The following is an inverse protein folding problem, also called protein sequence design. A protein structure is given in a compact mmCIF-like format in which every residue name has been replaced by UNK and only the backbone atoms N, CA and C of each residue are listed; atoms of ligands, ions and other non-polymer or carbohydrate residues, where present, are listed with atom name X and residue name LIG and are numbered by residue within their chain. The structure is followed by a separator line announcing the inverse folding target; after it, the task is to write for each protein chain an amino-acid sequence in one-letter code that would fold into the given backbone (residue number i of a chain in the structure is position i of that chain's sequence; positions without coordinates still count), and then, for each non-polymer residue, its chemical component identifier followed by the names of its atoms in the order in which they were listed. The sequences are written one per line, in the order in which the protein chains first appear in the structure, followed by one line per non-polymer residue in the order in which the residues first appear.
data_IF_629513616886
#
_entry.id   IF_629513616886
#
_cell.length_a   1.000
_cell.length_b   1.000
_cell.length_c   1.000
_cell.angle_alpha   90.00
_cell.angle_beta   90.00
_cell.angle_gamma   90.00
#
_symmetry.space_group_name_H-M   'P 1'
#
loop_
_entity.id
_entity.type
_entity.pdbx_description
1 polymer ?
#
# COMPACT_ATOMS: atom_id res chain seq x y z
N UNK A 1 -29.06 3.79 -12.87
CA UNK A 1 -28.63 2.72 -12.94
C UNK A 1 -26.94 2.12 -12.69
N UNK A 2 -26.72 3.01 -13.87
CA UNK A 2 -25.10 2.38 -13.76
C UNK A 2 -24.13 2.60 -12.57
N UNK A 3 -24.74 3.32 -11.56
CA UNK A 3 -24.08 3.78 -10.23
C UNK A 3 -24.24 2.33 -9.44
N UNK A 4 -25.53 2.13 -9.28
CA UNK A 4 -25.85 0.88 -8.62
C UNK A 4 -25.04 -0.42 -8.95
N UNK A 5 -25.02 -0.53 -10.22
CA UNK A 5 -24.34 -1.64 -11.11
C UNK A 5 -22.60 -1.41 -10.85
N UNK A 6 -22.39 -0.48 -10.81
CA UNK A 6 -20.71 -0.40 -10.33
C UNK A 6 -20.39 -0.43 -9.18
N UNK A 7 -21.84 -0.20 -8.28
CA UNK A 7 -21.32 -0.47 -6.59
C UNK A 7 -21.33 -2.03 -6.35
N UNK A 8 -22.71 -2.58 -7.23
CA UNK A 8 -22.77 -4.54 -6.84
C UNK A 8 -21.29 -5.04 -7.40
N UNK A 9 -20.90 -4.64 -8.50
CA UNK A 9 -19.51 -4.86 -9.02
C UNK A 9 -18.67 -4.72 -8.01
N UNK A 10 -18.20 -3.55 -7.36
CA UNK A 10 -17.38 -3.35 -6.83
C UNK A 10 -17.64 -4.43 -4.97
N UNK A 11 -18.63 -4.49 -4.76
CA UNK A 11 -18.73 -5.14 -3.66
C UNK A 11 -18.89 -6.80 -3.92
N UNK A 12 -18.81 -7.56 -5.18
CA UNK A 12 -18.55 -8.70 -5.68
C UNK A 12 -17.29 -9.11 -5.73
N UNK A 13 -16.22 -7.95 -6.20
CA UNK A 13 -14.67 -8.08 -6.23
C UNK A 13 -14.57 -8.47 -4.76
N UNK A 14 -14.71 -7.35 -3.53
CA UNK A 14 -14.31 -6.70 -2.69
C UNK A 14 -14.65 -8.29 -2.10
N UNK A 15 -15.49 -8.98 -1.47
CA UNK A 15 -15.86 -10.35 -1.00
C UNK A 15 -15.54 -11.44 -1.77
N UNK A 16 -15.14 -11.71 -3.42
CA UNK A 16 -14.37 -12.60 -4.12
C UNK A 16 -12.81 -12.38 -3.58
N UNK A 17 -12.32 -11.30 -3.29
CA UNK A 17 -10.57 -11.29 -3.07
C UNK A 17 -10.81 -11.74 -1.58
N UNK A 18 -12.03 -11.36 -0.13
CA UNK A 18 -11.56 -11.56 0.75
C UNK A 18 -11.72 -13.14 1.18
N UNK A 19 -12.51 -13.62 0.48
CA UNK A 19 -13.09 -14.91 0.23
C UNK A 19 -12.20 -15.89 0.21
N UNK A 20 -11.33 -15.37 -1.06
CA UNK A 20 -9.70 -16.19 -1.54
C UNK A 20 -8.79 -15.62 -0.98
N UNK A 21 -8.57 -14.96 -0.12
CA UNK A 21 -7.35 -14.08 0.52
C UNK A 21 -6.75 -15.19 1.63
N UNK A 22 -5.27 -15.12 1.79
CA UNK A 22 -4.26 -15.83 2.51
C UNK A 22 -4.20 -15.26 4.01
N UNK A 23 -4.54 -16.18 4.89
CA UNK A 23 -4.45 -15.89 6.36
C UNK A 23 -3.26 -15.77 6.76
N UNK A 24 -3.18 -14.69 7.59
CA UNK A 24 -1.85 -14.33 8.22
C UNK A 24 -2.16 -14.63 10.06
N UNK A 25 -1.49 -15.40 10.43
CA UNK A 25 -2.05 -15.29 11.87
C UNK A 25 -1.06 -14.19 12.93
N UNK A 26 -1.76 -13.49 13.68
CA UNK A 26 -1.48 -12.24 14.52
C UNK A 26 -1.83 -12.37 16.03
N UNK A 27 -1.20 -11.94 16.74
CA UNK A 27 -1.58 -11.97 18.11
C UNK A 27 -1.27 -10.58 18.34
N UNK A 28 -1.46 -10.19 20.07
CA UNK A 28 -0.95 -8.67 20.51
C UNK A 28 0.42 -8.85 20.65
N UNK A 29 1.47 -9.80 20.70
CA UNK A 29 2.71 -9.62 20.84
C UNK A 29 3.44 -9.42 19.29
N UNK A 30 2.33 -9.23 18.36
CA UNK A 30 2.71 -9.23 16.74
C UNK A 30 3.11 -8.16 16.14
N UNK A 31 4.06 -6.77 15.70
CA UNK A 31 4.16 -5.85 15.28
C UNK A 31 4.00 -6.30 13.90
N UNK A 32 3.05 -5.20 13.51
CA UNK A 32 3.06 -5.14 11.91
C UNK A 32 2.94 -3.54 11.11
N UNK A 33 3.77 -2.96 10.70
CA UNK A 33 3.11 -2.23 9.68
C UNK A 33 3.22 -2.67 8.54
N UNK A 34 2.08 -0.93 7.67
CA UNK A 34 1.14 -1.31 6.46
C UNK A 34 1.77 -0.16 6.27
N UNK A 35 2.83 -0.16 4.80
CA UNK A 35 2.56 1.11 4.08
C UNK A 35 2.50 0.77 2.50
N UNK A 36 1.24 1.45 1.71
CA UNK A 36 0.97 1.91 0.61
C UNK A 36 1.69 2.78 -0.31
N UNK A 37 1.00 2.96 -1.88
CA UNK A 37 1.08 3.80 -2.66
C UNK A 37 2.69 4.82 -2.38
N UNK A 38 4.07 3.77 -2.56
CA UNK A 38 5.29 4.33 -3.03
C UNK A 38 5.51 4.75 -4.28
N UNK A 39 4.99 4.12 -5.20
CA UNK A 39 5.03 4.49 -6.58
C UNK A 39 6.66 4.75 -6.91
N UNK A 40 7.23 3.81 -6.33
CA UNK A 40 8.76 4.22 -6.64
C UNK A 40 8.81 3.78 -8.42
N UNK A 41 9.59 4.97 -8.63
CA UNK A 41 9.87 5.07 -9.94
C UNK A 41 11.70 4.89 -10.49
N UNK A 42 11.52 5.49 -11.55
CA UNK A 42 12.72 5.40 -12.21
C UNK A 42 14.12 6.85 -12.02
N UNK A 43 13.76 7.31 -11.11
CA UNK A 43 14.89 8.41 -10.28
C UNK A 43 14.41 9.82 -11.30
N UNK A 44 13.25 9.45 -12.43
CA UNK A 44 13.10 10.97 -13.06
C UNK A 44 12.37 11.55 -12.21
N UNK A 45 12.12 13.07 -13.04
CA UNK A 45 11.55 14.05 -12.47
C UNK A 45 10.08 13.62 -12.53
N UNK A 46 9.32 12.67 -13.10
CA UNK A 46 8.22 12.38 -13.06
C UNK A 46 8.14 11.09 -11.59
N UNK A 47 9.39 10.43 -11.09
CA UNK A 47 9.31 9.48 -9.76
C UNK A 47 8.78 10.30 -8.45
N UNK A 48 7.79 10.46 -8.10
CA UNK A 48 7.00 10.68 -6.83
C UNK A 48 7.93 9.98 -5.60
N UNK A 49 8.32 9.11 -5.95
CA UNK A 49 8.66 8.34 -4.33
C UNK A 49 10.20 9.00 -4.33
N UNK A 50 10.99 9.60 -5.27
CA UNK A 50 12.32 10.01 -5.18
C UNK A 50 12.31 11.13 -4.40
N UNK A 51 11.44 11.92 -3.53
CA UNK A 51 11.69 13.44 -3.25
C UNK A 51 10.66 12.59 -1.67
N UNK A 52 10.53 11.24 -1.31
CA UNK A 52 10.35 10.70 0.03
C UNK A 52 11.72 9.76 0.22
N UNK A 53 12.23 8.90 -0.81
CA UNK A 53 12.90 8.36 -0.90
C UNK A 53 13.81 7.86 0.95
N UNK A 54 14.45 8.74 1.30
CA UNK A 54 15.41 8.86 2.56
C UNK A 54 14.61 8.53 3.50
N UNK A 55 13.41 9.52 3.11
CA UNK A 55 12.22 9.42 4.43
C UNK A 55 11.46 7.98 4.75
N UNK A 56 11.64 7.54 3.49
CA UNK A 56 10.76 5.99 3.25
C UNK A 56 12.15 5.05 4.19
N UNK A 57 13.42 4.88 3.61
CA UNK A 57 14.34 4.26 3.77
C UNK A 57 14.84 4.40 5.35
N UNK A 58 14.62 5.81 5.88
CA UNK A 58 14.92 5.66 7.48
C UNK A 58 13.45 5.15 8.37
N UNK A 59 12.49 5.31 7.49
CA UNK A 59 11.67 4.78 8.54
C UNK A 59 11.16 3.13 8.52
N UNK A 60 11.74 2.72 7.09
CA UNK A 60 11.53 0.91 7.15
C UNK A 60 12.40 0.33 7.98
N UNK A 61 13.80 0.83 8.01
CA UNK A 61 14.71 0.66 9.06
C UNK A 61 14.69 0.62 10.30
N UNK A 62 14.06 1.38 10.70
CA UNK A 62 13.17 2.13 12.22
C UNK A 62 12.14 0.16 12.37
N UNK A 63 11.46 0.28 11.43
CA UNK A 63 10.29 -0.80 11.75
C UNK A 63 11.25 -2.18 11.37
N UNK A 64 12.42 -2.24 10.80
CA UNK A 64 12.91 -3.35 10.15
C UNK A 64 13.88 -3.39 11.93
N UNK A 65 14.71 -2.87 12.68
CA UNK A 65 14.91 -3.17 13.31
C UNK A 65 14.11 -3.02 14.68
N UNK A 66 13.14 -2.66 14.95
CA UNK A 66 12.14 -2.68 16.16
C UNK A 66 11.47 -4.24 15.65
N UNK A 67 11.60 -5.00 14.79
CA UNK A 67 11.12 -6.40 14.45
C UNK A 67 9.22 -6.72 13.92
N UNK A 68 9.33 -5.77 13.17
CA UNK A 68 8.21 -5.66 12.79
C UNK A 68 8.12 -6.43 11.72
N UNK A 69 6.30 -7.21 11.07
CA UNK A 69 6.23 -7.61 9.88
C UNK A 69 6.31 -6.37 9.06
N UNK A 70 6.63 -6.01 8.07
CA UNK A 70 6.31 -5.39 6.79
C UNK A 70 5.14 -5.60 5.71
N UNK A 71 4.37 -4.96 5.49
CA UNK A 71 3.10 -5.40 4.76
C UNK A 71 2.94 -4.21 3.90
N UNK A 72 3.52 -4.63 2.64
CA UNK A 72 3.26 -3.69 1.07
C UNK A 72 1.92 -3.55 0.71
N UNK A 73 0.74 -2.54 1.41
CA UNK A 73 -0.75 -2.78 0.31
C UNK A 73 -1.01 -2.07 -0.92
N UNK A 74 0.36 -2.76 -1.72
CA UNK A 74 0.28 -2.22 -3.42
C UNK A 74 1.21 -0.84 -3.64
N UNK A 75 0.71 -0.88 -4.92
CA UNK A 75 1.01 0.22 -5.47
C UNK A 75 2.62 0.38 -4.98
N UNK A 76 3.42 -0.67 -4.86
CA UNK A 76 5.01 0.23 -4.35
C UNK A 76 5.43 0.02 -5.50
N UNK A 77 5.81 0.18 -6.43
CA UNK A 77 6.41 0.25 -7.82
C UNK A 77 5.05 0.46 -8.67
N UNK A 78 5.84 1.83 -9.83
CA UNK A 78 5.65 2.25 -10.89
C UNK A 78 5.68 1.99 -11.70
N UNK A 79 4.81 0.94 -12.55
CA UNK A 79 4.81 -0.32 -13.28
C UNK A 79 3.94 0.39 -14.74
N UNK A 80 3.06 1.03 -14.30
CA UNK A 80 2.34 1.66 -15.23
C UNK A 80 3.00 2.82 -16.20
N UNK A 81 3.84 3.59 -15.46
CA UNK A 81 4.55 4.75 -16.24
C UNK A 81 5.75 3.86 -16.70
N UNK A 82 6.76 2.88 -15.64
CA UNK A 82 7.84 2.74 -16.22
C UNK A 82 7.84 0.95 -16.67
N UNK A 83 8.44 0.69 -17.84
CA UNK A 83 8.48 -0.23 -18.50
C UNK A 83 9.60 -1.70 -18.14
N UNK A 84 10.26 -1.14 -17.02
CA UNK A 84 11.54 -2.30 -15.93
C UNK A 84 11.31 -1.92 -15.05
N UNK A 85 11.30 -2.94 -14.38
CA UNK A 85 11.10 -3.16 -12.97
C UNK A 85 12.98 -2.69 -12.47
N UNK A 86 13.45 -3.56 -13.11
CA UNK A 86 15.28 -3.34 -12.82
C UNK A 86 15.19 -1.79 -12.70
N UNK A 87 15.08 -1.23 -13.77
CA UNK A 87 14.93 0.42 -13.45
C UNK A 87 14.78 0.84 -12.64
N UNK A 88 13.56 0.59 -11.96
CA UNK A 88 13.55 1.48 -10.20
C UNK A 88 14.09 0.44 -9.68
N UNK A 89 14.39 -1.11 -9.53
CA UNK A 89 15.69 -1.72 -8.52
C UNK A 89 16.55 -0.99 -8.36
N UNK A 90 16.84 -0.96 -9.49
CA UNK A 90 18.42 0.05 -9.67
C UNK A 90 18.49 1.20 -9.02
N UNK A 91 17.59 2.30 -8.95
CA UNK A 91 17.37 3.79 -8.53
C UNK A 91 17.74 3.34 -7.32
N UNK A 92 16.50 2.98 -6.78
CA UNK A 92 16.33 2.36 -5.29
C UNK A 92 16.80 1.28 -4.43
N UNK A 93 18.12 1.01 -5.28
CA UNK A 93 18.56 -0.22 -4.92
C UNK A 93 18.95 0.02 -3.32
N UNK A 94 19.12 1.07 -2.41
CA UNK A 94 18.54 0.61 -0.68
C UNK A 94 17.56 0.20 -0.36
N UNK A 95 16.79 0.84 -0.79
CA UNK A 95 15.25 -0.05 -0.09
C UNK A 95 14.97 -1.55 -0.93
N UNK A 96 15.78 -1.70 -1.76
CA UNK A 96 14.88 -3.26 -2.29
C UNK A 96 16.08 -4.51 -1.82
N UNK A 97 17.42 -3.55 -1.21
CA UNK A 97 17.78 -4.38 -0.49
C UNK A 97 17.75 -4.88 1.49
N UNK A 98 17.06 -3.55 1.58
CA UNK A 98 16.50 -3.51 3.07
C UNK A 98 15.08 -4.96 2.69
N UNK A 99 14.62 -3.90 2.12
CA UNK A 99 13.18 -5.22 1.85
C UNK A 99 13.73 -6.81 1.37
N UNK A 100 14.53 -7.28 0.71
CA UNK A 100 15.50 -8.14 1.23
C UNK A 100 15.80 -9.01 2.04
N UNK A 101 16.51 -7.93 3.40
CA UNK A 101 16.35 -8.68 4.71
C UNK A 101 14.63 -9.18 5.39
N UNK A 102 14.28 -8.26 5.01
CA UNK A 102 12.49 -8.66 5.48
C UNK A 102 11.74 -10.17 5.07
N UNK A 103 12.29 -10.14 3.42
CA UNK A 103 12.05 -11.59 2.70
C UNK A 103 12.77 -12.93 3.81
N UNK A 104 13.99 -12.65 3.69
CA UNK A 104 14.98 -13.64 4.29
C UNK A 104 14.18 -14.00 5.28
N UNK A 105 13.85 -13.05 6.19
CA UNK A 105 13.28 -13.37 7.49
C UNK A 105 11.76 -13.87 7.78
N UNK A 106 11.71 -13.95 6.34
CA UNK A 106 9.75 -14.29 6.41
C UNK A 106 8.69 -12.96 7.07
N UNK A 107 9.73 -11.94 7.33
CA UNK A 107 8.58 -11.16 7.44
C UNK A 107 8.04 -9.81 6.58
N UNK A 108 8.27 -10.47 5.31
CA UNK A 108 7.55 -9.23 3.96
C UNK A 108 6.34 -9.84 3.65
N UNK A 109 5.04 -9.07 3.35
CA UNK A 109 4.33 -9.47 2.71
C UNK A 109 4.21 -8.08 1.72
N UNK A 110 3.47 -8.83 0.54
CA UNK A 110 2.99 -7.48 -0.66
C UNK A 110 1.87 -8.12 -1.46
N UNK A 111 0.93 -7.05 -1.18
CA UNK A 111 -0.10 -6.90 -2.46
C UNK A 111 0.31 -6.32 -3.95
N UNK A 112 -0.32 -6.34 -4.82
CA UNK A 112 -0.22 -5.48 -5.89
C UNK A 112 -1.46 -4.39 -5.71
N UNK A 113 -0.94 -3.54 -6.18
CA UNK A 113 -2.38 -2.61 -6.77
C UNK A 113 -2.43 -2.66 -8.45
N UNK A 114 -2.96 -1.37 -8.79
CA UNK A 114 -3.12 -1.06 -10.15
C UNK A 114 -1.69 -0.92 -10.61
N UNK A 115 -1.29 -0.12 -10.29
CA UNK A 115 -0.08 0.52 -10.74
C UNK A 115 1.19 -0.63 -11.02
N UNK A 116 1.32 -1.67 -10.15
CA UNK A 116 2.00 -3.09 -10.29
C UNK A 116 1.49 -3.81 -10.73
N UNK A 117 -0.14 -3.97 -10.75
CA UNK A 117 -1.31 -4.92 -10.83
C UNK A 117 -0.58 -6.53 -12.03
N UNK A 118 0.67 -6.15 -13.10
CA UNK A 118 1.62 -6.97 -13.59
C UNK A 118 1.91 -7.79 -13.14
N UNK A 119 2.71 -7.48 -11.27
CA UNK A 119 3.22 -9.01 -10.33
C UNK A 119 2.18 -9.68 -10.32
N UNK A 120 0.72 -9.59 -9.84
CA UNK A 120 -0.25 -10.55 -10.34
C UNK A 120 0.42 -12.07 -10.95
N UNK A 121 1.44 -11.55 -11.94
CA UNK A 121 1.83 -12.66 -12.98
C UNK A 121 3.04 -13.05 -12.58
N UNK A 122 3.56 -14.26 -11.44
CA UNK A 122 4.94 -14.27 -11.23
C UNK A 122 6.05 -14.50 -12.51
N UNK A 123 5.45 -15.17 -13.86
CA UNK A 123 6.25 -15.53 -14.67
C UNK A 123 6.66 -14.22 -15.43
N UNK A 124 5.81 -13.15 -15.20
CA UNK A 124 6.84 -11.97 -15.91
C UNK A 124 7.72 -11.36 -15.04
N UNK A 125 7.82 -11.39 -13.97
CA UNK A 125 8.65 -11.09 -13.27
C UNK A 125 9.94 -11.82 -13.52
N UNK A 126 10.05 -13.15 -13.28
CA UNK A 126 11.35 -13.83 -13.59
C UNK A 126 11.78 -13.59 -15.36
N UNK A 127 10.89 -13.11 -16.41
CA UNK A 127 11.42 -12.58 -17.26
C UNK A 127 12.21 -11.55 -17.47
N UNK A 128 11.93 -10.92 -16.57
CA UNK A 128 12.83 -9.54 -16.49
C UNK A 128 14.29 -9.41 -15.69
N UNK A 129 14.95 -10.82 -15.03
CA UNK A 129 15.68 -11.39 -14.69
C UNK A 129 16.76 -12.10 -16.21
N UNK A 130 16.38 -11.81 -16.98
CA UNK A 130 17.36 -12.77 -18.21
C UNK A 130 18.07 -11.83 -18.96
N UNK A 131 18.29 -10.40 -18.21
CA UNK A 131 18.86 -9.66 -18.91
C UNK A 131 20.49 -9.54 -17.75
N UNK A 132 21.29 -8.73 -18.80
CA UNK A 132 23.26 -8.47 -17.65
C UNK A 132 22.29 -7.29 -16.66
N UNK A 133 22.76 -8.08 -14.94
CA UNK A 133 22.37 -7.78 -14.01
C UNK A 133 23.83 -7.94 -13.06
N UNK A 134 24.52 -7.20 -12.17
CA UNK A 134 25.36 -7.48 -12.08
C UNK A 134 24.73 -8.33 -10.54
N UNK A 135 26.17 -9.47 -9.96
CA UNK A 135 25.68 -10.37 -8.77
C UNK A 135 24.64 -9.94 -7.72
N UNK A 136 25.15 -9.22 -6.89
CA UNK A 136 24.03 -8.48 -5.80
C UNK A 136 22.59 -7.99 -6.57
N UNK A 137 22.64 -7.57 -7.52
CA UNK A 137 21.53 -7.32 -8.34
C UNK A 137 20.37 -7.95 -8.87
N UNK A 138 21.19 -9.47 -9.43
CA UNK A 138 20.29 -10.62 -9.73
C UNK A 138 19.84 -10.95 -8.45
N UNK A 139 20.51 -11.19 -7.35
CA UNK A 139 20.24 -11.80 -6.01
C UNK A 139 18.99 -10.73 -5.36
N UNK A 140 18.95 -9.88 -5.35
CA UNK A 140 17.72 -8.97 -5.58
C UNK A 140 16.28 -9.75 -6.17
N UNK A 141 16.70 -9.15 -7.67
CA UNK A 141 15.81 -10.03 -8.38
C UNK A 141 15.06 -11.35 -8.23
N UNK A 142 15.81 -11.78 -7.77
CA UNK A 142 15.58 -13.63 -7.66
C UNK A 142 14.81 -13.84 -6.21
N UNK A 143 15.19 -12.85 -5.06
CA UNK A 143 14.47 -12.81 -4.07
C UNK A 143 13.04 -12.07 -3.99
N UNK A 144 12.80 -11.09 -4.75
CA UNK A 144 11.82 -10.68 -5.47
C UNK A 144 11.47 -11.03 -6.38
N UNK A 145 11.52 -11.74 -7.05
CA UNK A 145 10.54 -12.51 -7.73
C UNK A 145 10.33 -14.11 -7.19
N UNK A 146 10.72 -14.33 -6.13
CA UNK A 146 10.93 -15.88 -5.25
C UNK A 146 9.18 -15.36 -4.11
N UNK A 147 9.04 -14.49 -4.48
CA UNK A 147 7.84 -14.06 -3.06
C UNK A 147 6.79 -13.77 -4.00
N UNK A 148 5.30 -13.78 -3.15
CA UNK A 148 4.20 -14.17 -3.75
C UNK A 148 3.60 -12.83 -3.43
N UNK A 149 3.10 -12.24 -4.60
CA UNK A 149 1.84 -11.04 -4.55
C UNK A 149 0.88 -11.35 -4.46
N UNK A 150 0.23 -10.68 -3.42
CA UNK A 150 -1.34 -10.97 -3.20
C UNK A 150 -2.65 -10.27 -3.37
N UNK A 151 -3.74 -10.28 -4.06
CA UNK A 151 -4.65 -9.13 -4.80
C UNK A 151 -5.23 -8.92 -3.05
N UNK A 152 -5.36 -9.46 -1.82
CA UNK A 152 -5.31 -9.28 -0.95
C UNK A 152 -5.33 -10.19 0.51
N UNK A 153 -5.18 -9.68 1.69
CA UNK A 153 -4.30 -10.57 2.70
C UNK A 153 -5.51 -10.65 4.20
N UNK A 154 -5.73 -11.47 4.62
CA UNK A 154 -6.28 -11.62 6.05
C UNK A 154 -5.81 -11.67 7.30
N UNK A 155 -5.68 -10.52 8.13
CA UNK A 155 -4.94 -11.03 9.86
C UNK A 155 -6.04 -11.61 10.70
N UNK A 156 -5.39 -13.26 10.69
CA UNK A 156 -6.94 -13.41 11.52
C UNK A 156 -5.95 -13.61 12.86
N UNK A 157 -6.77 -12.87 13.83
CA UNK A 157 -6.05 -12.96 15.44
C UNK A 157 -6.09 -14.54 16.27
N UNK A 158 -5.13 -14.73 16.26
CA UNK A 158 -4.96 -15.98 16.89
C UNK A 158 -5.81 -16.92 17.89
N UNK A 159 -6.22 -16.00 18.92
CA UNK A 159 -7.02 -16.25 20.05
C UNK A 159 -8.59 -15.82 19.79
N UNK A 160 -8.75 -14.91 19.22
CA UNK A 160 -10.34 -14.35 18.88
C UNK A 160 -11.09 -14.90 17.59
N UNK A 161 -9.78 -15.22 16.73
CA UNK A 161 -10.26 -15.28 15.39
C UNK A 161 -10.93 -13.99 14.40
N UNK A 162 -10.75 -13.11 15.17
CA UNK A 162 -11.36 -11.61 14.59
C UNK A 162 -10.86 -11.97 12.94
N UNK A 163 -11.03 -10.96 12.21
CA UNK A 163 -10.46 -10.50 10.88
C UNK A 163 -9.91 -9.37 10.69
N UNK A 164 -9.04 -8.66 10.17
CA UNK A 164 -8.65 -7.39 9.51
C UNK A 164 -8.28 -7.61 7.95
N UNK A 165 -9.00 -7.20 6.95
CA UNK A 165 -8.93 -7.19 5.64
C UNK A 165 -8.25 -6.34 4.93
N UNK A 166 -7.02 -7.06 4.60
CA UNK A 166 -5.64 -6.09 3.90
C UNK A 166 -6.17 -6.08 2.04
N UNK A 167 -6.86 -4.81 2.13
CA UNK A 167 -6.48 -4.63 0.25
C UNK A 167 -5.81 -3.56 -0.89
N UNK A 168 -5.62 -3.13 -1.47
CA UNK A 168 -5.05 -1.74 -1.92
C UNK A 168 -5.75 -0.54 -2.39
N UNK A 169 -6.97 -1.12 -2.57
CA UNK A 169 -8.49 -0.54 -2.94
C UNK A 169 -8.92 -0.02 -4.13
N UNK A 170 -8.00 -0.31 -5.00
CA UNK A 170 -8.48 -0.54 -6.22
C UNK A 170 -9.61 -1.21 -7.29
N UNK A 171 -9.73 -2.57 -5.90
CA UNK A 171 -11.16 -3.50 -6.29
C UNK A 171 -12.66 -2.42 -6.17
N UNK A 172 -12.62 -1.53 -5.60
CA UNK A 172 -13.39 -0.65 -5.88
C UNK A 172 -13.96 0.19 -6.97
N UNK A 173 -12.63 0.81 -7.46
CA UNK A 173 -12.57 1.72 -8.55
C UNK A 173 -12.54 0.74 -9.91
N UNK A 174 -13.74 0.87 -10.37
CA UNK A 174 -13.78 0.11 -12.00
C UNK A 174 -13.10 0.54 -13.25
N UNK A 175 -12.58 1.75 -13.36
CA UNK A 175 -11.56 2.48 -14.02
C UNK A 175 -9.94 1.51 -13.51
N UNK A 176 -9.90 1.32 -12.43
CA UNK A 176 -8.58 0.95 -12.21
C UNK A 176 -8.83 -0.73 -12.17
N UNK A 177 -9.36 -1.11 -11.76
CA UNK A 177 -9.76 -2.94 -11.51
C UNK A 177 -10.03 -3.10 -12.81
N UNK A 178 -11.31 -3.13 -13.33
CA UNK A 178 -11.76 -3.56 -14.83
C UNK A 178 -11.16 -3.30 -15.78
N UNK A 179 -10.74 -1.97 -16.36
CA UNK A 179 -10.34 -1.18 -17.42
C UNK A 179 -8.81 -1.10 -16.94
N UNK A 180 -8.31 -1.65 -16.50
CA UNK A 180 -6.45 -1.07 -16.13
C UNK A 180 -5.61 -0.86 -17.18
N UNK A 181 -5.86 -1.63 -18.48
CA UNK A 181 -5.33 -1.73 -19.50
C UNK A 181 -5.32 -0.86 -20.41
N UNK A 182 -6.57 0.25 -19.97
CA UNK A 182 -6.71 1.18 -20.57
C UNK A 182 -6.08 2.32 -20.27
N UNK A 183 -6.03 2.20 -18.70
CA UNK A 183 -5.77 3.22 -17.36
C UNK A 183 -4.32 3.47 -17.41
N UNK A 184 -4.04 2.40 -17.57
CA UNK A 184 -1.80 2.38 -18.03
C UNK A 184 -2.14 2.85 -19.13
N UNK A 185 -2.50 2.24 -20.16
CA UNK A 185 -1.87 2.71 -21.48
C UNK A 185 -1.69 4.14 -21.61
N UNK A 186 -3.12 5.05 -21.30
CA UNK A 186 -3.23 6.67 -21.32
C UNK A 186 -2.24 7.78 -20.21
N UNK A 187 -1.59 6.55 -18.84
CA UNK A 187 -1.21 6.90 -17.83
C UNK A 187 0.43 7.04 -18.47
N UNK A 188 0.92 5.68 -19.50
CA UNK A 188 2.17 5.32 -19.71
C UNK A 188 2.44 6.48 -21.54
N UNK A 189 1.26 6.73 -22.32
CA UNK A 189 1.93 7.38 -23.34
C UNK A 189 0.89 8.88 -23.96
N UNK A 190 0.04 9.08 -22.99
CA UNK A 190 -0.96 10.59 -22.71
C UNK A 190 0.02 11.46 -21.73
N UNK A 191 0.11 10.73 -20.49
CA UNK A 191 0.27 11.38 -19.39
C UNK A 191 1.51 11.84 -18.99
N UNK A 192 2.71 11.10 -18.80
CA UNK A 192 3.56 10.50 -18.39
C UNK A 192 4.54 11.66 -19.09
N UNK A 193 4.63 11.54 -20.60
CA UNK A 193 5.48 12.39 -21.74
C UNK A 193 4.52 13.99 -21.24
N UNK A 194 3.68 13.99 -21.10
CA UNK A 194 3.22 15.74 -20.53
C UNK A 194 4.01 16.13 -19.17
N UNK A 195 4.09 15.12 -18.01
CA UNK A 195 4.30 15.44 -16.98
C UNK A 195 5.66 15.92 -17.12
N UNK A 196 6.65 15.23 -18.01
CA UNK A 196 7.71 14.94 -18.61
C UNK A 196 7.99 16.79 -19.31
N UNK A 197 6.91 17.46 -19.96
CA UNK A 197 6.82 18.49 -20.55
C UNK A 197 6.39 19.49 -19.42
N UNK A 198 6.43 19.27 -18.37
CA UNK A 198 5.60 20.61 -17.05
C UNK A 198 3.88 20.10 -17.26
N UNK A 199 3.36 19.63 -18.07
CA UNK A 199 1.66 19.69 -17.78
C UNK A 199 1.26 18.81 -16.60
N UNK A 200 0.72 19.11 -15.53
CA UNK A 200 0.35 18.35 -14.65
C UNK A 200 -0.86 17.24 -14.62
N UNK A 201 -1.02 16.15 -14.94
CA UNK A 201 -2.21 15.10 -14.98
C UNK A 201 -3.20 15.40 -14.22
N UNK A 202 -3.70 15.45 -14.88
CA UNK A 202 -5.47 15.54 -14.17
C UNK A 202 -6.30 14.46 -13.66
N UNK A 203 -5.78 13.57 -14.10
CA UNK A 203 -6.04 11.97 -13.92
C UNK A 203 -5.16 11.39 -12.51
N UNK A 204 -4.10 12.04 -12.36
CA UNK A 204 -3.68 11.82 -10.91
C UNK A 204 -3.86 11.79 -10.03
N UNK A 205 -4.01 10.64 -9.37
CA UNK A 205 -4.57 10.22 -8.06
C UNK A 205 -4.88 11.27 -6.91
N UNK A 206 -3.33 12.23 -6.83
CA UNK A 206 -3.26 13.44 -6.12
C UNK A 206 -4.43 14.74 -6.44
N UNK A 207 -5.15 14.92 -7.22
CA UNK A 207 -6.02 15.81 -7.53
C UNK A 207 -7.60 15.45 -7.64
N UNK A 208 -7.68 14.15 -8.01
CA UNK A 208 -8.72 13.75 -8.12
C UNK A 208 -9.88 13.52 -6.82
N UNK A 209 -10.04 14.56 -5.80
CA UNK A 209 -10.59 14.12 -4.83
C UNK A 209 -12.20 13.39 -4.69
N UNK A 210 -13.20 14.37 -5.76
CA UNK A 210 -14.28 13.47 -5.87
C UNK A 210 -13.99 11.82 -6.28
N UNK A 211 -13.00 11.60 -7.36
CA UNK A 211 -13.54 9.96 -7.42
C UNK A 211 -12.90 9.32 -6.44
N UNK A 212 -11.82 10.18 -5.80
CA UNK A 212 -11.27 9.02 -3.89
C UNK A 212 -12.21 9.10 -3.32
N UNK A 213 -13.25 10.20 -3.03
CA UNK A 213 -14.63 10.06 -2.25
C UNK A 213 -15.86 9.09 -2.46
N UNK A 214 -15.46 8.90 -4.00
CA UNK A 214 -16.10 7.60 -4.14
C UNK A 214 -15.83 6.41 -4.39
N UNK A 215 -14.52 5.94 -4.29
CA UNK A 215 -14.04 4.50 -4.24
C UNK A 215 -14.03 4.38 -2.72
N UNK A 216 -13.82 5.34 -1.47
CA UNK A 216 -13.59 5.25 -0.17
C UNK A 216 -15.67 5.14 0.36
N UNK A 217 -16.32 5.88 -0.09
CA UNK A 217 -17.83 5.42 0.11
C UNK A 217 -18.20 3.88 -0.15
N UNK A 218 -17.63 3.47 -1.50
CA UNK A 218 -17.68 1.86 -1.57
C UNK A 218 -17.09 0.84 -1.17
N UNK A 219 -15.86 1.04 0.10
CA UNK A 219 -14.93 0.41 0.90
C UNK A 219 -15.88 0.20 2.51
N UNK A 220 -16.51 1.64 2.23
CA UNK A 220 -16.85 2.03 3.91
C UNK A 220 -18.37 1.33 3.72
N UNK A 221 -18.98 1.56 2.56
CA UNK A 221 -20.07 0.68 2.52
C UNK A 221 -20.29 -1.35 2.31
N UNK A 222 -19.42 -1.31 1.97
CA UNK A 222 -18.44 -3.12 2.08
C UNK A 222 -18.68 -3.18 3.21
N UNK A 223 -17.98 -2.42 4.04
CA UNK A 223 -17.18 -2.57 5.65
C UNK A 223 -17.96 -2.43 6.44
N UNK A 224 -19.43 -1.62 6.54
CA UNK A 224 -20.92 -1.67 6.85
C UNK A 224 -21.82 -3.15 6.38
N UNK A 225 -21.54 -3.61 5.32
CA UNK A 225 -22.40 -4.84 4.78
C UNK A 225 -22.05 -6.14 5.61
N UNK A 226 -20.47 -6.31 5.07
CA UNK A 226 -20.14 -7.34 5.13
C UNK A 226 -19.52 -7.56 7.44
N UNK A 227 -19.63 -6.19 7.48
CA UNK A 227 -18.81 -6.51 9.11
C UNK A 227 -17.69 -6.64 9.50
N UNK A 228 -16.89 -6.39 8.50
CA UNK A 228 -15.33 -6.70 8.24
C UNK A 228 -14.25 -5.39 8.43
N UNK A 229 -13.29 -5.28 9.57
CA UNK A 229 -12.29 -4.67 9.62
C UNK A 229 -11.91 -4.25 8.01
N UNK A 230 -11.10 -3.10 7.46
CA UNK A 230 -10.83 -2.77 5.90
C UNK A 230 -9.83 -2.06 6.45
N UNK A 231 -8.73 -2.39 5.87
CA UNK A 231 -7.96 -1.21 5.79
C UNK A 231 -7.05 -1.40 4.20
N UNK A 232 -6.83 -0.08 3.42
CA UNK A 232 -6.39 -0.08 2.37
C UNK A 232 -5.74 1.20 1.68
N UNK A 233 -4.95 1.49 0.71
CA UNK A 233 -3.84 2.81 0.55
C UNK A 233 -5.08 3.19 -1.07
N UNK A 234 -4.91 3.14 -2.10
CA UNK A 234 -4.99 3.58 -3.27
C UNK A 234 -5.27 5.30 -3.32
N UNK A 235 -5.99 5.50 -2.31
CA UNK A 235 -6.44 6.97 -2.36
C UNK A 235 -6.10 8.20 -1.47
N UNK A 236 -4.76 7.38 -1.12
CA UNK A 236 -3.83 8.45 -0.44
C UNK A 236 -4.27 9.07 0.23
N UNK A 237 -5.27 9.21 1.19
CA UNK A 237 -5.98 10.28 1.84
C UNK A 237 -5.70 9.19 3.13
N UNK A 238 -5.50 9.40 4.39
CA UNK A 238 -4.99 8.75 5.52
C UNK A 238 -6.40 8.77 6.44
N UNK A 239 -7.31 7.90 7.20
CA UNK A 239 -8.42 7.74 7.57
C UNK A 239 -8.36 6.41 8.53
N UNK A 240 -9.13 7.08 9.55
CA UNK A 240 -8.89 6.85 10.83
C UNK A 240 -10.14 6.85 11.55
N UNK A 241 -10.93 5.79 11.56
CA UNK A 241 -12.41 5.84 12.11
C UNK A 241 -12.37 5.79 13.78
N UNK A 242 -13.39 6.34 14.40
CA UNK A 242 -13.46 6.54 15.95
C UNK A 242 -13.90 5.23 16.51
N UNK A 243 -13.89 4.45 17.72
CA UNK A 243 -14.68 3.15 18.16
C UNK A 243 -16.22 3.09 17.94
N UNK A 244 -16.41 2.51 17.24
CA UNK A 244 -18.33 2.47 16.63
C UNK A 244 -18.70 2.78 15.53
N UNK A 245 -17.58 3.55 14.43
CA UNK A 245 -17.75 4.17 13.22
C UNK A 245 -17.24 2.48 12.54
N UNK A 246 -17.66 2.44 11.02
CA UNK A 246 -17.46 1.61 10.69
C UNK A 246 -15.84 1.82 10.34
N UNK A 247 -15.07 0.36 10.65
CA UNK A 247 -14.10 0.26 11.13
C UNK A 247 -13.12 -0.11 9.27
N UNK A 248 -13.11 1.20 8.46
CA UNK A 248 -12.24 1.54 7.53
C UNK A 248 -11.19 2.68 7.60
N UNK A 249 -10.14 1.65 7.30
CA UNK A 249 -8.71 2.39 7.72
C UNK A 249 -8.11 3.08 6.16
N UNK A 250 -7.34 3.35 6.67
CA UNK A 250 -6.73 4.03 5.44
C UNK A 250 -5.28 4.83 5.57
N UNK A 251 -4.20 3.95 5.12
CA UNK A 251 -2.93 4.26 5.78
C UNK A 251 -2.21 5.47 4.99
N UNK A 252 -2.47 5.88 4.08
CA UNK A 252 -2.62 7.04 3.17
C UNK A 252 -1.02 6.52 2.07
N UNK A 253 -0.26 7.47 1.93
CA UNK A 253 0.91 7.10 1.19
C UNK A 253 2.32 7.60 1.49
N UNK A 254 2.96 6.90 0.64
CA UNK A 254 4.75 7.12 0.82
C UNK A 254 4.82 8.45 -0.25
N UNK A 255 4.13 8.74 -0.84
CA UNK A 255 4.44 9.55 -1.75
C UNK A 255 3.96 11.41 -1.60
N UNK A 256 3.40 11.51 -0.23
CA UNK A 256 2.82 12.62 0.22
C UNK A 256 3.57 13.89 0.24
N UNK A 257 3.72 14.37 -0.27
CA UNK A 257 4.70 16.26 -0.17
C UNK A 257 4.84 16.20 1.62
N UNK A 258 6.33 16.05 1.39
CA UNK A 258 7.24 16.21 2.70
C UNK A 258 6.74 14.80 4.10
N UNK A 259 5.97 14.02 3.41
CA UNK A 259 5.78 12.87 4.60
C UNK A 259 5.34 12.28 3.74
N UNK A 260 5.35 10.78 5.08
CA UNK A 260 4.65 9.57 4.30
C UNK A 260 3.76 8.77 5.70
N UNK A 261 2.89 8.35 5.34
CA UNK A 261 1.96 7.95 6.26
C UNK A 261 2.13 6.55 6.21
N UNK A 262 1.27 5.60 7.40
CA UNK A 262 1.27 4.29 7.40
C UNK A 262 0.64 3.58 8.45
N UNK A 263 0.21 2.65 8.59
CA UNK A 263 -1.08 2.07 9.68
C UNK A 263 0.05 0.84 10.49
N UNK A 264 0.31 1.46 11.67
CA UNK A 264 0.83 0.20 13.12
C UNK A 264 -0.56 -0.34 13.66
N UNK A 265 0.13 -1.61 13.26
CA UNK A 265 -0.43 -2.87 14.74
C UNK A 265 0.35 -3.57 15.53
N UNK A 266 0.75 -3.00 16.41
CA UNK A 266 1.17 -3.17 17.61
C UNK A 266 0.68 -3.29 18.96
N UNK A 267 1.20 -4.52 20.32
CA UNK A 267 0.51 -4.35 21.36
C UNK A 267 -0.96 -4.02 21.29
N UNK A 268 -1.45 -5.31 20.80
CA UNK A 268 -2.82 -5.27 20.82
C UNK A 268 -3.75 -3.76 20.10
N UNK A 269 -3.11 -3.06 19.55
CA UNK A 269 -3.66 -1.51 18.92
C UNK A 269 -3.18 -1.30 17.81
N UNK A 270 -4.04 -0.34 17.13
CA UNK A 270 -3.98 0.35 15.81
C UNK A 270 -3.64 1.40 16.08
N UNK A 271 -2.38 2.44 15.19
CA UNK A 271 -1.76 3.57 15.41
C UNK A 271 -2.07 4.05 13.78
N UNK A 272 -2.54 5.43 13.47
CA UNK A 272 -2.22 6.22 12.46
C UNK A 272 -1.22 6.56 12.60
N UNK A 273 -0.03 6.40 11.87
CA UNK A 273 1.37 7.18 11.73
C UNK A 273 1.73 7.94 10.49
N UNK A 274 2.56 9.42 10.95
CA UNK A 274 3.09 10.12 9.65
C UNK A 274 4.90 10.22 10.17
N UNK A 275 5.67 9.81 9.10
CA UNK A 275 7.00 10.17 9.05
C UNK A 275 7.30 11.37 8.20
N UNK A 276 7.94 12.24 9.02
CA UNK A 276 8.50 13.56 8.00
C UNK A 276 9.80 14.07 8.63
N UNK A 277 10.09 14.92 8.31
CA UNK A 277 11.67 15.53 8.43
C UNK A 277 11.22 16.80 9.04
N UNK A 278 12.41 17.32 10.20
CA UNK A 278 11.91 18.22 11.38
C UNK A 278 13.70 18.51 11.58
N UNK A 279 13.20 20.11 11.66
CA UNK A 279 14.56 20.72 12.57
C UNK A 279 14.63 20.88 13.78
N UNK A 280 15.84 20.67 14.11
CA UNK A 280 16.25 20.88 15.70
C UNK A 280 16.86 22.50 15.74
N UNK A 281 16.55 22.37 16.74
CA UNK A 281 17.36 24.07 17.61
C UNK A 281 18.89 24.53 17.20
N UNK A 282 19.29 23.42 16.38
CA UNK A 282 21.04 23.67 15.70
C UNK A 282 20.68 23.86 14.25
N UNK A 283 19.83 23.60 13.73
CA UNK A 283 19.60 23.59 12.61
C UNK A 283 19.70 22.41 12.04
N UNK A 284 19.87 21.23 12.59
CA UNK A 284 20.27 19.67 12.22
C UNK A 284 18.43 19.27 11.46
N UNK A 285 18.61 18.64 10.09
CA UNK A 285 17.40 17.70 9.98
C UNK A 285 17.38 16.84 10.56
N UNK A 286 16.14 15.94 11.21
CA UNK A 286 16.20 14.55 11.41
C UNK A 286 14.65 14.45 11.16
N UNK A 287 14.62 12.98 10.92
CA UNK A 287 13.58 12.00 10.40
C UNK A 287 12.98 11.44 11.83
N UNK A 288 11.60 11.77 11.84
CA UNK A 288 10.56 11.96 13.11
C UNK A 288 9.67 10.89 12.70
N UNK A 289 9.36 9.95 13.51
CA UNK A 289 7.86 9.61 13.96
C UNK A 289 6.79 10.12 14.95
N UNK A 290 5.17 10.27 14.35
CA UNK A 290 4.30 11.54 14.51
C UNK A 290 3.15 10.31 15.03
N UNK A 291 2.25 10.32 15.78
CA UNK A 291 1.43 9.70 15.54
C UNK A 291 -0.26 11.09 15.26
N UNK A 292 -0.47 10.50 14.56
CA UNK A 292 -1.41 11.22 13.41
C UNK A 292 -3.06 10.61 14.19
N UNK A 293 -3.43 9.58 14.39
CA UNK A 293 -4.58 9.32 14.94
C UNK A 293 -4.18 7.55 15.71
N UNK A 294 -4.98 7.62 16.74
CA UNK A 294 -4.46 6.36 18.10
C UNK A 294 -3.29 6.81 18.72
N UNK A 295 -2.99 5.45 19.87
CA UNK A 295 -3.10 4.29 19.60
C UNK A 295 -4.72 4.07 20.12
N UNK A 296 -5.02 3.13 19.36
CA UNK A 296 -6.57 2.78 20.13
C UNK A 296 -6.32 0.87 20.04
N UNK A 297 -7.32 0.65 21.26
CA UNK A 297 -7.67 -0.80 21.38
C UNK A 297 -7.91 -1.37 20.01
N UNK A 298 -7.30 -2.41 19.22
CA UNK A 298 -8.04 -3.22 18.22
C UNK A 298 -9.65 -3.85 18.91
N UNK A 299 -9.55 -4.64 19.03
CA UNK A 299 -10.70 -5.37 20.22
C UNK A 299 -11.88 -3.98 20.02
N UNK A 300 -11.91 -3.05 20.21
CA UNK A 300 -12.90 -2.01 20.16
C UNK A 300 -13.59 -1.86 18.70
N UNK A 301 -12.75 -2.16 17.60
CA UNK A 301 -13.15 -2.57 15.94
C UNK A 301 -13.70 -3.43 16.27
N UNK A 302 -13.61 -4.57 16.82
CA UNK A 302 -13.88 -6.30 16.70
C UNK A 302 -15.57 -5.79 17.21
N UNK A 303 -15.27 -5.15 18.11
CA UNK A 303 -16.72 -5.37 18.83
C UNK A 303 -17.95 -4.52 17.85
N UNK A 304 -17.51 -3.44 16.76
CA UNK A 304 -18.06 -3.22 16.17
C UNK A 304 -18.74 -4.61 15.22
N UNK A 305 -18.35 -5.58 14.88
CA UNK A 305 -18.37 -7.05 14.63
C UNK A 305 -19.70 -7.74 15.10
N UNK A 306 -19.76 -7.41 16.59
CA UNK A 306 -20.40 -7.64 17.28
C UNK A 306 -22.03 -7.43 17.48
N UNK A 307 -21.98 -6.19 16.88
CA UNK A 307 -23.09 -5.72 17.02
C UNK A 307 -23.53 -4.61 18.66
N UNK A 308 -22.12 -4.37 19.37
CA UNK A 308 -22.40 -4.50 20.75
C UNK A 308 -21.80 -3.10 21.22
N UNK A 309 -22.21 -2.10 20.42
CA UNK A 309 -22.05 -0.05 20.51
C UNK A 309 -23.02 0.37 21.04
#
# INVERSE_FOLDING_TARGET
MLIFFKKAVAFKRLSKVFDSAEEIPFDDSSRIILFSDCHRGDGSWADDFSKNQNLYFAALTHYYEENYIYIELGDGDELWENKKLSAIMQEHSDVFWLLTRFIKEGRFYSLFGNHDIVKRNSGIIKSIESRNFNIRKKEYLTLCAGIKFHEGLVLSHRATKDKIFLVHGHQADYLNDGLWRISRFLVRYLWRPLELLGVNDPTSPAKNHKKKAVVERKLIEWVKRENQILVAGHTHRPMFPEAGEPPYFNDGSCVHPRCITGIEIADGKITLVKWCVKTKHDGALVVSRDVLAGPKKLMDYFRFQAGIV
#
